data_IF_261788306228
#
_entry.id   IF_261788306228
#
_cell.length_a   1.000
_cell.length_b   1.000
_cell.length_c   1.000
_cell.angle_alpha   90.00
_cell.angle_beta   90.00
_cell.angle_gamma   90.00
#
_symmetry.space_group_name_H-M   'P 1'
#
loop_
_entity.id
_entity.type
_entity.pdbx_description
1 polymer ?
#
# COMPACT_ATOMS: atom_id res chain seq x y z
N UNK A 1 37.46 3.43 -3.96
CA UNK A 1 36.87 4.53 -2.87
C UNK A 1 35.54 4.78 -2.90
N UNK A 2 35.63 4.27 -1.80
CA UNK A 2 33.96 4.21 -1.30
C UNK A 2 33.02 5.53 -1.72
N UNK A 3 32.29 6.13 -1.98
CA UNK A 3 31.24 7.53 -1.96
C UNK A 3 30.47 7.14 -0.91
N UNK A 4 30.64 8.36 -0.41
CA UNK A 4 29.74 8.31 1.21
C UNK A 4 28.35 8.05 0.86
N UNK A 5 27.71 7.17 1.40
CA UNK A 5 26.39 6.71 1.57
C UNK A 5 25.66 7.69 1.74
N UNK A 6 24.57 8.54 0.89
CA UNK A 6 23.42 9.09 1.49
C UNK A 6 22.72 8.51 2.92
N UNK A 7 22.88 9.70 3.91
CA UNK A 7 22.30 8.87 5.24
C UNK A 7 20.82 9.38 5.05
N UNK A 8 19.41 8.53 5.22
CA UNK A 8 18.27 9.07 4.96
C UNK A 8 17.89 9.46 6.90
N UNK A 9 17.39 9.91 6.83
CA UNK A 9 16.47 10.52 8.35
C UNK A 9 15.25 10.86 8.44
N UNK A 10 14.17 10.00 9.05
CA UNK A 10 13.25 9.81 10.06
C UNK A 10 12.79 10.74 10.84
N UNK A 11 11.86 11.87 10.55
CA UNK A 11 12.06 12.75 11.81
C UNK A 11 10.38 12.81 12.26
N UNK A 12 9.68 12.41 13.22
CA UNK A 12 8.28 12.47 13.72
C UNK A 12 8.06 13.38 14.78
N UNK A 13 7.18 14.97 14.46
CA UNK A 13 7.44 15.60 14.93
C UNK A 13 5.83 15.66 15.46
N UNK A 14 5.59 16.42 16.59
CA UNK A 14 3.72 17.04 17.14
C UNK A 14 4.49 18.28 16.71
N UNK A 15 3.52 18.83 15.66
CA UNK A 15 2.86 19.91 14.75
C UNK A 15 2.34 20.95 15.43
N UNK A 16 1.09 20.31 17.00
CA UNK A 16 0.77 21.59 17.68
C UNK A 16 1.90 22.41 18.41
N UNK A 17 3.04 21.47 19.09
CA UNK A 17 4.17 22.24 20.23
C UNK A 17 5.37 22.31 19.24
N UNK A 18 5.53 21.43 18.51
CA UNK A 18 6.77 21.71 17.72
C UNK A 18 8.06 21.23 17.96
N UNK A 19 7.23 19.80 18.68
CA UNK A 19 8.24 19.35 19.56
C UNK A 19 8.71 18.14 19.01
N UNK A 20 10.31 17.25 18.30
CA UNK A 20 10.28 16.49 18.18
C UNK A 20 9.90 15.25 18.90
N UNK A 21 9.58 14.53 18.37
CA UNK A 21 9.11 13.14 19.27
C UNK A 21 9.62 11.53 18.88
N UNK A 22 10.37 11.77 17.55
CA UNK A 22 11.71 10.34 16.95
C UNK A 22 12.57 11.12 16.45
N UNK A 23 13.30 10.60 16.35
CA UNK A 23 14.42 10.63 14.93
C UNK A 23 15.45 9.57 14.98
N UNK A 24 15.32 8.55 13.75
CA UNK A 24 15.51 7.66 13.20
C UNK A 24 16.85 8.10 12.06
N UNK A 25 17.95 7.78 11.98
CA UNK A 25 19.12 7.37 11.23
C UNK A 25 19.16 6.45 10.55
N UNK A 26 18.83 5.90 9.32
CA UNK A 26 18.97 4.67 8.55
C UNK A 26 19.18 4.81 6.71
N UNK A 27 20.35 4.28 6.48
CA UNK A 27 20.82 4.91 5.19
C UNK A 27 19.63 3.70 4.44
N UNK A 28 18.86 2.59 5.04
CA UNK A 28 18.25 1.40 4.12
C UNK A 28 16.95 1.71 4.49
N UNK A 29 16.35 3.23 4.47
CA UNK A 29 14.85 3.55 4.98
C UNK A 29 14.91 3.58 3.21
N UNK A 30 13.47 3.75 2.89
CA UNK A 30 12.73 4.09 1.64
C UNK A 30 11.71 4.53 1.81
N UNK A 31 10.50 4.79 2.78
CA UNK A 31 9.30 5.43 3.37
C UNK A 31 8.65 4.93 4.53
N UNK A 32 7.66 5.44 4.59
CA UNK A 32 6.69 5.30 5.70
C UNK A 32 5.43 5.85 5.71
N UNK A 33 4.88 5.31 6.89
CA UNK A 33 3.49 5.38 7.19
C UNK A 33 2.74 5.29 8.43
N UNK A 34 1.91 5.62 9.24
CA UNK A 34 1.48 5.78 10.28
C UNK A 34 0.16 4.63 10.02
N UNK A 35 0.13 3.57 11.17
CA UNK A 35 -0.40 3.00 11.10
C UNK A 35 -1.77 3.33 11.52
N UNK A 36 -1.35 4.04 13.21
CA UNK A 36 -2.20 4.52 13.79
C UNK A 36 -1.33 5.99 14.98
N UNK A 37 -1.55 7.01 15.76
CA UNK A 37 -0.92 7.70 16.54
C UNK A 37 0.16 7.14 17.17
N UNK A 38 0.53 5.94 17.40
CA UNK A 38 1.57 5.08 17.90
C UNK A 38 1.86 4.49 17.60
N UNK A 39 2.18 4.00 15.82
CA UNK A 39 2.82 3.18 15.55
C UNK A 39 2.95 3.48 14.30
N UNK A 40 3.97 3.03 13.86
CA UNK A 40 4.55 3.17 11.90
C UNK A 40 4.90 2.11 11.41
N UNK A 41 4.69 1.85 10.34
CA UNK A 41 5.06 1.15 9.30
C UNK A 41 5.93 1.39 8.53
N UNK A 42 7.64 0.99 8.54
CA UNK A 42 8.83 1.23 7.81
C UNK A 42 8.98 0.57 6.60
N UNK A 43 9.32 0.74 5.46
CA UNK A 43 10.03 0.11 4.49
C UNK A 43 11.53 -0.03 4.60
N UNK A 44 12.22 -1.01 4.87
CA UNK A 44 13.42 -0.87 4.72
C UNK A 44 14.48 -1.97 3.55
N UNK A 45 15.35 -1.78 3.03
CA UNK A 45 16.08 -2.54 2.26
C UNK A 45 17.51 -3.00 2.46
N UNK A 46 17.77 -3.84 3.14
CA UNK A 46 18.63 -4.30 3.96
C UNK A 46 19.59 -5.88 2.84
N UNK A 47 20.78 -5.66 2.22
CA UNK A 47 21.42 -7.25 1.53
C UNK A 47 20.74 -7.54 0.15
N UNK A 48 19.56 -6.71 -0.30
CA UNK A 48 18.99 -6.97 -1.11
C UNK A 48 17.40 -7.61 -0.46
N UNK A 49 17.33 -7.93 0.74
CA UNK A 49 16.04 -8.42 1.60
C UNK A 49 15.28 -6.78 1.64
N UNK A 50 13.71 -7.29 1.62
CA UNK A 50 12.69 -6.43 1.38
C UNK A 50 12.25 -6.77 3.03
N UNK A 51 11.60 -5.67 3.83
CA UNK A 51 11.36 -6.07 4.75
C UNK A 51 10.23 -4.65 5.70
N UNK A 52 8.96 -5.45 5.89
CA UNK A 52 8.34 -3.73 6.46
C UNK A 52 8.37 -3.82 8.17
N UNK A 53 8.62 -2.97 8.54
CA UNK A 53 8.83 -2.67 10.35
C UNK A 53 8.12 -2.05 11.20
N UNK A 54 7.25 -2.29 11.97
CA UNK A 54 6.48 -1.57 12.83
C UNK A 54 7.27 -1.07 13.49
N UNK A 55 7.32 0.10 13.96
CA UNK A 55 7.75 0.58 14.79
C UNK A 55 7.29 1.58 15.95
N UNK A 56 7.26 1.64 17.50
CA UNK A 56 6.62 2.30 18.24
C UNK A 56 6.68 3.76 17.88
N UNK A 57 5.96 4.64 18.31
CA UNK A 57 6.58 5.77 18.37
C UNK A 57 6.34 6.26 19.87
N UNK A 58 7.84 6.13 20.32
CA UNK A 58 7.29 6.60 22.18
C UNK A 58 8.40 7.77 21.78
N UNK A 59 7.70 9.02 23.06
CA UNK A 59 7.77 10.23 23.20
C UNK A 59 9.30 10.42 24.03
N UNK A 60 10.42 10.62 23.12
CA UNK A 60 12.04 10.98 23.88
C UNK A 60 12.62 11.73 22.91
N UNK A 61 12.90 12.23 23.22
CA UNK A 61 14.18 13.79 22.75
C UNK A 61 16.11 12.98 21.83
N UNK A 62 15.65 11.10 22.36
CA UNK A 62 16.95 10.82 22.30
C UNK A 62 17.06 10.50 20.74
N UNK A 63 17.76 10.76 19.56
CA UNK A 63 17.85 9.95 18.81
C UNK A 63 18.81 8.80 18.18
N UNK A 64 17.81 7.82 18.12
CA UNK A 64 18.08 6.52 17.73
C UNK A 64 18.56 6.39 16.42
N UNK A 65 19.96 5.18 16.28
CA UNK A 65 20.48 5.17 15.06
C UNK A 65 19.61 4.15 14.78
N UNK A 66 19.67 3.55 13.81
CA UNK A 66 18.72 2.66 13.13
C UNK A 66 19.38 1.08 13.63
N UNK A 67 20.05 0.74 13.90
CA UNK A 67 20.31 -0.49 14.71
C UNK A 67 19.67 -0.90 15.98
N UNK A 68 19.48 0.37 17.25
CA UNK A 68 19.39 0.77 18.17
C UNK A 68 17.74 0.72 18.27
N UNK A 69 17.16 1.08 16.97
CA UNK A 69 15.43 1.23 17.13
C UNK A 69 14.99 -0.21 17.20
N UNK A 70 14.38 -0.59 18.37
CA UNK A 70 13.51 -2.01 18.97
C UNK A 70 12.36 -1.64 17.69
N UNK A 71 12.16 -2.64 16.88
CA UNK A 71 10.63 -2.91 15.87
C UNK A 71 10.14 -3.60 16.75
N UNK A 72 8.31 -3.54 16.92
CA UNK A 72 7.56 -4.80 17.76
C UNK A 72 7.22 -5.72 16.44
N UNK A 73 7.81 -5.59 15.32
CA UNK A 73 7.32 -6.94 13.88
C UNK A 73 8.05 -6.50 13.05
N UNK A 74 8.77 -7.34 12.05
CA UNK A 74 9.24 -7.31 10.90
C UNK A 74 8.72 -8.02 10.10
N UNK A 75 8.21 -7.61 8.94
CA UNK A 75 7.35 -8.69 7.78
C UNK A 75 8.37 -8.74 6.71
N UNK A 76 8.86 -9.47 6.50
CA UNK A 76 10.06 -10.32 5.55
C UNK A 76 9.19 -10.50 4.37
N UNK A 77 9.72 -9.82 2.78
CA UNK A 77 8.91 -10.37 1.43
C UNK A 77 10.12 -11.67 1.11
N UNK A 78 9.68 -12.16 0.72
CA UNK A 78 10.72 -13.31 -0.72
C UNK A 78 11.54 -12.87 -1.06
N UNK A 79 12.57 -13.50 -0.96
CA UNK A 79 13.91 -13.52 -1.12
C UNK A 79 14.00 -12.96 -2.22
N UNK A 80 15.06 -11.70 -3.33
CA UNK A 80 14.48 -10.98 -4.08
C UNK A 80 15.79 -11.63 -5.12
N UNK A 81 15.81 -12.10 -6.25
CA UNK A 81 16.49 -11.85 -7.63
C UNK A 81 16.85 -10.77 -8.03
N UNK A 82 15.77 -9.63 -8.09
CA UNK A 82 16.60 -8.50 -9.17
C UNK A 82 16.83 -7.10 -7.45
N UNK A 83 17.35 -6.28 -8.45
CA UNK A 83 17.96 -5.05 -7.24
C UNK A 83 16.59 -4.22 -7.61
N UNK A 84 15.95 -3.99 -6.22
CA UNK A 84 15.19 -2.70 -5.09
C UNK A 84 15.72 -1.57 -5.71
N UNK A 85 14.80 -0.78 -6.63
CA UNK A 85 15.32 0.91 -6.55
C UNK A 85 14.28 1.54 -5.85
N UNK A 86 13.42 1.03 -5.88
CA UNK A 86 12.39 1.85 -4.25
C UNK A 86 11.33 1.06 -3.60
N UNK A 87 10.81 1.19 -2.66
CA UNK A 87 9.88 0.93 -1.99
C UNK A 87 8.84 2.19 -1.53
N UNK A 88 7.74 2.02 -1.74
CA UNK A 88 6.86 3.31 -1.33
C UNK A 88 5.43 2.37 -0.58
N UNK A 89 5.10 3.37 0.04
CA UNK A 89 3.93 2.64 1.07
C UNK A 89 3.17 4.10 0.87
N UNK A 90 1.70 3.78 0.47
CA UNK A 90 0.74 4.44 0.36
C UNK A 90 -0.59 3.97 1.76
N UNK A 91 -1.27 4.66 2.22
CA UNK A 91 -2.15 4.39 2.73
C UNK A 91 -3.58 6.04 3.25
N UNK A 92 -4.53 5.73 2.20
CA UNK A 92 -5.78 6.90 2.34
C UNK A 92 -6.81 5.86 2.97
N UNK A 93 -7.81 6.85 3.30
CA UNK A 93 -7.46 7.95 3.83
C UNK A 93 -6.23 7.55 5.07
N UNK A 94 -5.29 8.87 5.25
CA UNK A 94 -4.52 8.43 6.66
C UNK A 94 -4.84 7.57 7.69
N UNK A 95 -4.30 6.94 8.20
CA UNK A 95 -5.21 5.58 9.60
C UNK A 95 -5.66 6.86 10.62
N UNK A 96 -4.13 8.24 10.64
CA UNK A 96 -5.07 8.90 11.41
C UNK A 96 -5.86 9.85 11.59
N UNK A 97 -6.47 9.86 10.24
CA UNK A 97 -7.09 10.65 10.17
C UNK A 97 -8.59 10.43 10.80
N UNK A 98 -8.87 11.33 12.37
CA UNK A 98 -9.81 11.20 13.01
C UNK A 98 -10.99 11.96 12.81
N UNK A 99 -11.25 11.03 11.52
CA UNK A 99 -13.35 11.13 11.01
C UNK A 99 -13.83 11.41 12.68
N UNK A 100 -14.21 12.85 12.81
CA UNK A 100 -14.80 13.10 13.94
C UNK A 100 -16.11 12.19 14.27
N UNK A 101 -16.05 11.30 15.26
CA UNK A 101 -16.99 10.19 15.87
C UNK A 101 -18.07 10.71 15.71
N UNK A 102 -18.45 10.79 15.00
CA UNK A 102 -20.28 11.38 14.83
C UNK A 102 -21.03 10.18 15.26
N UNK A 103 -21.26 9.84 16.82
CA UNK A 103 -21.69 8.77 17.15
C UNK A 103 -23.20 8.37 16.94
N UNK A 104 -23.66 9.54 15.65
CA UNK A 104 -25.36 9.53 15.60
C UNK A 104 -25.67 8.68 13.84
N UNK A 105 -24.48 8.09 13.67
CA UNK A 105 -25.11 6.98 12.50
C UNK A 105 -24.94 5.31 12.94
N UNK A 106 -26.29 4.88 12.66
CA UNK A 106 -26.11 3.40 13.14
C UNK A 106 -25.52 2.91 12.76
N UNK A 107 -24.94 2.90 11.64
CA UNK A 107 -24.26 2.14 10.78
C UNK A 107 -22.29 2.80 10.57
N UNK A 108 -21.23 2.01 10.77
CA UNK A 108 -19.99 1.85 10.87
C UNK A 108 -19.83 2.22 9.68
N UNK A 109 -18.31 2.88 8.85
CA UNK A 109 -17.95 2.11 7.96
C UNK A 109 -16.78 1.39 7.99
N UNK A 110 -16.44 0.56 7.68
CA UNK A 110 -15.32 -0.50 7.69
C UNK A 110 -14.22 -0.06 8.20
N UNK A 111 -13.62 0.56 9.39
CA UNK A 111 -12.11 1.37 9.90
C UNK A 111 -10.78 0.46 9.35
N UNK A 112 -10.82 -0.75 8.64
CA UNK A 112 -9.78 -0.77 8.27
C UNK A 112 -9.48 -0.42 7.14
N UNK A 113 -8.09 -0.17 6.24
CA UNK A 113 -7.79 0.39 5.53
C UNK A 113 -6.38 -0.16 4.97
N UNK A 114 -6.40 -0.03 3.66
CA UNK A 114 -5.48 -0.89 2.73
C UNK A 114 -4.25 -0.03 2.86
N UNK A 115 -3.04 -1.26 3.14
CA UNK A 115 -1.71 -0.26 2.82
C UNK A 115 -1.20 -0.91 1.44
N UNK A 116 -1.02 -0.21 0.45
CA UNK A 116 -0.31 -0.32 -0.47
C UNK A 116 1.03 0.28 -0.68
N UNK A 117 1.76 -1.26 -0.78
CA UNK A 117 3.22 -1.20 -0.70
C UNK A 117 3.77 -1.72 -2.16
N UNK A 118 4.50 -0.11 -2.69
CA UNK A 118 4.88 -0.70 -4.10
C UNK A 118 6.42 -0.81 -4.30
N UNK A 119 6.80 -1.82 -4.73
CA UNK A 119 8.10 -2.33 -4.75
C UNK A 119 8.41 -1.93 -6.47
N UNK A 120 9.52 -1.13 -6.72
CA UNK A 120 9.90 -1.00 -7.87
C UNK A 120 11.58 -1.65 -8.02
N UNK A 121 11.49 -2.36 -8.83
CA UNK A 121 12.68 -3.24 -9.08
C UNK A 121 13.24 -3.07 -10.56
N UNK A 122 14.43 -3.77 -10.49
CA UNK A 122 15.16 -3.76 -12.18
C UNK A 122 15.75 -5.06 -12.48
N UNK A 123 15.46 -5.85 -13.36
CA UNK A 123 16.41 -6.89 -13.77
C UNK A 123 16.89 -7.06 -15.02
N UNK A 124 18.74 -6.92 -14.21
CA UNK A 124 19.51 -6.71 -15.57
C UNK A 124 19.26 -5.07 -15.95
N UNK A 125 20.08 -4.66 -16.98
CA UNK A 125 20.51 -3.31 -17.63
C UNK A 125 18.97 -2.37 -18.06
N UNK A 126 17.94 -3.71 -18.35
CA UNK A 126 16.95 -3.25 -19.55
C UNK A 126 15.49 -3.32 -18.93
N UNK A 127 15.31 -4.26 -18.13
CA UNK A 127 13.85 -4.27 -17.67
C UNK A 127 14.19 -3.27 -15.91
N UNK A 128 12.53 -2.74 -16.11
CA UNK A 128 12.52 -2.00 -14.60
C UNK A 128 10.84 -2.58 -14.84
N UNK A 129 10.17 -2.45 -13.63
CA UNK A 129 9.09 -2.96 -13.46
C UNK A 129 8.52 -2.76 -12.20
N UNK A 130 7.38 -2.41 -11.65
CA UNK A 130 7.14 -2.60 -10.41
C UNK A 130 6.16 -3.44 -9.64
N UNK A 131 5.77 -4.19 -8.60
CA UNK A 131 4.61 -4.93 -7.78
C UNK A 131 4.02 -4.32 -7.04
N UNK A 132 2.90 -4.39 -6.79
CA UNK A 132 2.18 -3.75 -5.65
C UNK A 132 1.31 -4.83 -4.97
N UNK A 133 1.64 -4.93 -3.49
CA UNK A 133 1.29 -5.38 -2.25
C UNK A 133 0.02 -4.65 -1.70
N UNK A 134 -0.72 -4.98 -1.43
CA UNK A 134 -2.16 -4.40 -1.24
C UNK A 134 -2.64 -5.66 0.62
N UNK A 135 -2.04 -4.86 1.59
CA UNK A 135 -2.15 -5.48 2.83
C UNK A 135 -3.15 -4.71 4.06
N UNK A 136 -4.19 -5.13 4.25
CA UNK A 136 -5.10 -4.77 5.82
C UNK A 136 -4.32 -4.07 6.81
N UNK A 137 -4.89 -2.86 6.89
CA UNK A 137 -4.01 -2.91 8.33
C UNK A 137 -4.45 -3.77 9.58
N UNK A 138 -5.86 -4.17 9.64
CA UNK A 138 -5.63 -5.36 10.51
C UNK A 138 -4.62 -6.36 10.11
N UNK A 139 -4.53 -7.04 9.21
CA UNK A 139 -3.57 -8.39 8.83
C UNK A 139 -2.49 -7.89 9.70
N UNK A 140 -1.26 -6.53 9.13
CA UNK A 140 -0.28 -6.25 9.78
C UNK A 140 -0.77 -6.15 11.55
N UNK A 141 -1.65 -5.73 12.15
CA UNK A 141 -1.53 -5.69 13.76
C UNK A 141 -1.91 -7.00 14.10
N UNK A 142 -2.75 -7.81 13.42
CA UNK A 142 -2.27 -9.37 14.13
C UNK A 142 -1.31 -9.64 13.88
N UNK A 143 -0.16 -9.68 13.06
CA UNK A 143 0.63 -9.95 13.33
C UNK A 143 1.70 -9.69 14.37
N UNK A 144 1.86 -8.50 14.84
CA UNK A 144 2.41 -7.54 15.98
C UNK A 144 1.76 -8.59 16.96
N UNK A 145 0.45 -8.26 16.76
CA UNK A 145 0.06 -8.81 18.56
C UNK A 145 0.53 -10.45 18.78
N UNK A 146 0.53 -11.41 17.52
CA UNK A 146 1.26 -12.68 17.60
C UNK A 146 2.61 -12.43 18.05
N UNK A 147 3.79 -11.68 17.45
CA UNK A 147 5.25 -11.29 17.95
C UNK A 147 5.70 -10.75 19.64
N UNK A 148 4.16 -10.18 20.08
CA UNK A 148 4.37 -9.65 21.36
C UNK A 148 4.84 -10.59 22.75
N UNK A 149 5.14 -12.12 22.42
CA UNK A 149 4.71 -12.62 23.17
C UNK A 149 6.48 -13.75 23.21
N UNK A 150 7.47 -13.48 22.41
CA UNK A 150 8.57 -14.12 22.16
C UNK A 150 9.54 -13.73 21.39
N UNK A 151 10.80 -13.50 21.36
CA UNK A 151 11.64 -13.61 20.19
C UNK A 151 11.69 -14.77 19.41
N UNK A 152 12.00 -14.24 18.10
CA UNK A 152 12.54 -13.40 17.33
C UNK A 152 11.43 -12.74 16.46
N UNK A 153 11.85 -11.31 16.45
CA UNK A 153 10.48 -10.39 16.13
C UNK A 153 10.29 -10.22 15.00
N UNK A 154 10.62 -11.40 13.50
CA UNK A 154 10.17 -11.41 12.35
C UNK A 154 9.40 -12.28 11.84
N UNK A 155 8.70 -12.02 11.20
CA UNK A 155 7.95 -13.06 10.33
C UNK A 155 7.99 -13.73 8.49
N UNK A 156 8.42 -14.08 8.28
CA UNK A 156 8.79 -14.99 7.47
C UNK A 156 7.44 -14.61 6.11
N UNK A 157 7.85 -14.21 4.90
CA UNK A 157 6.85 -14.45 4.13
C UNK A 157 5.52 -15.52 3.92
N UNK A 158 6.17 -16.47 4.13
CA UNK A 158 5.43 -17.92 4.31
C UNK A 158 3.90 -18.21 4.98
N UNK A 159 4.18 -17.29 6.07
CA UNK A 159 3.49 -17.15 7.89
C UNK A 159 2.29 -15.54 7.20
N UNK A 160 2.77 -14.90 6.90
CA UNK A 160 2.15 -13.44 6.99
C UNK A 160 1.88 -13.18 5.50
N UNK A 161 2.27 -13.07 4.52
CA UNK A 161 2.28 -12.93 3.12
C UNK A 161 0.87 -13.85 2.12
N UNK A 162 1.19 -14.82 1.88
CA UNK A 162 0.03 -16.14 1.23
C UNK A 162 -1.50 -15.23 1.64
N UNK A 163 -1.91 -16.10 2.68
CA UNK A 163 -3.48 -15.27 3.48
C UNK A 163 -3.44 -13.91 3.69
N UNK A 164 -3.93 -12.89 3.15
CA UNK A 164 -4.66 -11.75 4.10
C UNK A 164 -4.00 -10.51 3.33
N UNK A 165 -3.13 -11.13 2.13
CA UNK A 165 -2.61 -9.98 1.62
C UNK A 165 -3.03 -10.28 -0.21
N UNK A 166 -2.57 -9.33 -0.96
CA UNK A 166 -2.58 -9.34 -1.95
C UNK A 166 -1.40 -8.69 -3.01
N UNK A 167 -0.83 -9.72 -4.29
CA UNK A 167 0.48 -9.00 -4.82
C UNK A 167 0.31 -8.91 -6.23
N UNK A 168 -0.27 -7.57 -6.69
CA UNK A 168 -0.46 -7.24 -8.28
C UNK A 168 1.14 -7.07 -8.95
N UNK A 169 1.17 -7.45 -10.50
CA UNK A 169 2.13 -7.52 -11.31
C UNK A 169 1.01 -6.00 -12.14
N UNK A 170 1.77 -5.04 -11.39
CA UNK A 170 0.86 -3.24 -11.64
C UNK A 170 2.25 -2.50 -11.96
N UNK A 171 2.05 -1.53 -12.80
CA UNK A 171 2.78 -0.37 -12.41
C UNK A 171 2.06 1.14 -12.11
N UNK A 172 2.27 0.96 -10.99
CA UNK A 172 1.37 2.49 -10.48
C UNK A 172 1.87 4.17 -11.26
N UNK A 173 0.91 4.81 -11.32
CA UNK A 173 1.46 5.90 -12.36
C UNK A 173 1.80 6.98 -11.35
N UNK A 174 3.19 7.32 -12.02
CA UNK A 174 4.02 7.93 -11.22
C UNK A 174 3.56 9.49 -10.63
N UNK A 175 2.17 9.97 -11.40
CA UNK A 175 1.61 11.30 -11.60
C UNK A 175 1.02 10.77 -10.42
N UNK A 176 0.36 10.06 -9.35
CA UNK A 176 -0.85 10.60 -8.76
C UNK A 176 -0.70 9.34 -7.27
N UNK A 177 -1.55 10.26 -6.29
CA UNK A 177 -0.87 9.92 -4.54
C UNK A 177 -2.01 8.93 -4.20
N UNK A 178 -3.14 9.05 -5.01
CA UNK A 178 -4.72 8.71 -4.06
C UNK A 178 -5.36 7.54 -5.09
N UNK A 179 -4.37 5.97 -5.41
CA UNK A 179 -4.87 4.97 -5.41
C UNK A 179 -5.54 4.02 -4.72
N UNK A 180 -5.28 4.10 -3.07
CA UNK A 180 -6.45 3.26 -2.54
C UNK A 180 -7.64 4.69 -1.92
N UNK A 181 -8.62 3.98 -1.57
CA UNK A 181 -9.23 4.47 -0.23
C UNK A 181 -10.12 3.46 0.38
N UNK A 182 -9.45 3.73 1.83
CA UNK A 182 -10.59 2.22 2.77
C UNK A 182 -10.09 1.11 2.41
N UNK A 183 -10.69 0.20 1.92
CA UNK A 183 -10.63 -1.34 1.58
C UNK A 183 -10.46 -0.93 -0.07
N UNK A 184 -10.68 -0.27 -0.59
CA UNK A 184 -10.48 0.12 -2.32
C UNK A 184 -9.41 0.27 -3.12
N UNK A 185 -9.05 -0.27 -3.82
CA UNK A 185 -7.66 -0.20 -4.86
C UNK A 185 -8.30 0.17 -6.50
N UNK A 186 -7.40 1.20 -7.02
CA UNK A 186 -7.92 1.78 -8.62
C UNK A 186 -6.96 1.38 -9.25
N UNK A 187 -6.45 0.40 -10.33
CA UNK A 187 -5.78 0.88 -10.94
C UNK A 187 -5.64 0.98 -12.68
N UNK A 188 -5.07 1.94 -13.33
CA UNK A 188 -5.35 2.04 -14.86
C UNK A 188 -4.68 1.25 -15.62
N UNK A 189 -5.46 0.14 -16.34
CA UNK A 189 -4.42 -1.15 -17.05
C UNK A 189 -4.48 0.12 -18.51
N UNK A 190 -3.73 0.60 -19.24
CA UNK A 190 -3.41 1.33 -20.28
C UNK A 190 -4.34 2.24 -20.63
N UNK A 191 -4.59 2.45 -21.86
CA UNK A 191 -5.53 3.94 -21.91
C UNK A 191 -7.26 4.00 -21.56
N UNK A 192 -7.46 2.42 -21.98
CA UNK A 192 -9.37 2.69 -21.95
C UNK A 192 -9.57 1.64 -20.25
N UNK A 193 -8.97 1.13 -19.88
CA UNK A 193 -9.17 0.12 -19.03
C UNK A 193 -9.00 0.33 -17.73
N UNK A 194 -9.69 0.29 -16.79
CA UNK A 194 -9.69 0.59 -15.22
C UNK A 194 -10.18 -0.32 -14.46
N UNK A 195 -9.20 -1.01 -13.48
CA UNK A 195 -9.71 -2.25 -12.49
C UNK A 195 -9.88 -1.50 -11.24
N UNK A 196 -10.76 -1.92 -10.77
CA UNK A 196 -10.97 -1.32 -9.36
C UNK A 196 -11.35 -2.71 -8.23
N UNK A 197 -10.72 -2.82 -7.05
CA UNK A 197 -10.71 -3.71 -6.49
C UNK A 197 -11.42 -3.21 -5.14
N UNK A 198 -12.14 -4.08 -4.79
CA UNK A 198 -12.87 -3.28 -3.14
C UNK A 198 -12.55 -4.98 -2.49
N UNK A 199 -11.96 -4.64 -1.57
CA UNK A 199 -11.61 -5.68 -0.52
C UNK A 199 -11.85 -5.71 1.08
N UNK A 200 -13.19 -5.11 0.79
CA UNK A 200 -14.23 -4.74 2.06
C UNK A 200 -15.11 -6.23 1.87
N UNK A 201 -15.27 -7.01 3.15
CA UNK A 201 -15.72 -8.54 3.06
C UNK A 201 -17.16 -7.92 3.07
N UNK A 202 -17.43 -6.77 3.62
CA UNK A 202 -18.58 -6.56 3.46
C UNK A 202 -20.11 -6.68 2.46
N UNK A 203 -19.10 -5.65 1.44
CA UNK A 203 -18.99 -5.67 -0.05
C UNK A 203 -19.23 -6.47 -0.49
N UNK A 204 -18.48 -7.26 -0.66
CA UNK A 204 -18.96 -8.99 -1.26
C UNK A 204 -19.65 -9.76 -0.73
N UNK A 205 -20.13 -9.53 0.53
CA UNK A 205 -21.40 -10.20 0.75
C UNK A 205 -22.86 -9.77 0.76
N UNK A 206 -23.12 -8.42 0.27
CA UNK A 206 -23.68 -7.58 -0.64
C UNK A 206 -24.18 -7.82 -1.79
N UNK A 207 -23.40 -8.49 -2.70
CA UNK A 207 -23.45 -8.36 -4.20
C UNK A 207 -24.36 -9.69 -4.41
N UNK A 208 -24.37 -10.83 -3.30
CA UNK A 208 -25.15 -12.14 -3.60
C UNK A 208 -26.93 -11.59 -4.01
N UNK A 209 -26.87 -10.59 -3.12
CA UNK A 209 -28.27 -10.34 -2.88
C UNK A 209 -28.60 -9.58 -4.18
N UNK A 210 -27.89 -8.64 -4.67
CA UNK A 210 -28.76 -8.06 -6.02
C UNK A 210 -28.71 -8.17 -7.39
N UNK A 211 -29.85 -8.86 -7.53
CA UNK A 211 -30.17 -9.01 -9.24
C UNK A 211 -29.93 -8.41 -10.35
N UNK A 212 -29.17 -7.03 -10.21
CA UNK A 212 -28.62 -6.36 -11.31
C UNK A 212 -27.78 -5.08 -10.62
N UNK A 213 -26.18 -5.67 -10.58
CA UNK A 213 -25.35 -4.52 -9.76
C UNK A 213 -25.25 -3.54 -11.05
N UNK A 214 -25.16 -1.70 -10.80
CA UNK A 214 -24.66 -1.09 -11.66
C UNK A 214 -23.37 -1.13 -12.64
N UNK A 215 -22.29 -2.11 -11.68
CA UNK A 215 -20.75 -2.52 -11.89
C UNK A 215 -20.64 -3.82 -12.27
N UNK A 216 -20.06 -4.62 -13.28
CA UNK A 216 -20.03 -5.79 -12.82
C UNK A 216 -19.02 -6.49 -12.09
N UNK A 217 -19.87 -6.56 -10.58
CA UNK A 217 -18.33 -7.04 -10.06
C UNK A 217 -17.82 -8.57 -10.47
N UNK A 218 -16.62 -8.85 -9.99
CA UNK A 218 -16.56 -10.47 -10.36
C UNK A 218 -15.90 -11.02 -9.02
N UNK A 219 -15.84 -12.19 -8.87
CA UNK A 219 -15.04 -12.34 -7.37
C UNK A 219 -13.56 -12.95 -7.29
N UNK A 220 -12.69 -12.46 -6.60
CA UNK A 220 -11.27 -11.94 -7.28
C UNK A 220 -10.80 -13.73 -6.74
N UNK A 221 -9.63 -14.10 -7.59
CA UNK A 221 -9.23 -15.53 -7.55
C UNK A 221 -7.44 -15.26 -6.79
N UNK A 222 -6.96 -16.06 -6.31
CA UNK A 222 -5.62 -16.14 -6.31
C UNK A 222 -5.41 -15.37 -6.80
N UNK A 223 -4.01 -14.51 -6.63
CA UNK A 223 -2.90 -14.17 -7.67
C UNK A 223 -1.60 -14.53 -7.39
N UNK A 224 -0.78 -14.87 -8.61
CA UNK A 224 0.74 -15.60 -8.91
C UNK A 224 1.08 -14.74 -9.54
N UNK A 225 2.16 -14.17 -8.78
CA UNK A 225 3.99 -13.48 -9.51
C UNK A 225 4.70 -14.77 -9.60
N UNK A 226 4.79 -15.05 -10.88
CA UNK A 226 5.97 -15.64 -11.65
C UNK A 226 6.20 -15.91 -12.95
N UNK A 227 6.84 -16.58 -13.39
CA UNK A 227 7.82 -16.85 -14.80
C UNK A 227 8.95 -15.86 -14.70
N UNK A 228 9.29 -15.31 -16.01
CA UNK A 228 10.30 -14.32 -16.25
C UNK A 228 10.62 -13.34 -15.59
N UNK A 229 9.75 -12.78 -15.62
CA UNK A 229 9.48 -11.57 -15.23
C UNK A 229 9.23 -11.57 -13.86
N UNK A 230 9.35 -12.58 -12.93
CA UNK A 230 9.35 -12.55 -11.26
C UNK A 230 10.60 -12.26 -10.88
N UNK A 231 10.26 -11.06 -9.88
CA UNK A 231 11.25 -10.53 -9.18
C UNK A 231 11.89 -11.38 -7.78
N UNK A 232 11.41 -12.46 -7.33
CA UNK A 232 11.80 -13.12 -6.09
C UNK A 232 12.23 -14.75 -6.70
N UNK A 233 12.94 -15.01 -6.13
CA UNK A 233 13.70 -16.61 -5.77
C UNK A 233 12.80 -17.53 -6.44
N UNK A 234 11.59 -17.34 -6.14
CA UNK A 234 10.12 -18.53 -5.66
C UNK A 234 8.89 -17.55 -6.57
N UNK A 235 8.28 -18.78 -6.84
CA UNK A 235 6.32 -18.41 -7.29
C UNK A 235 5.56 -17.83 -6.25
N UNK A 236 5.38 -16.36 -6.22
CA UNK A 236 4.89 -15.81 -5.05
C UNK A 236 3.10 -16.07 -5.60
N UNK A 237 2.17 -16.87 -4.16
CA UNK A 237 0.95 -17.14 -4.41
C UNK A 237 0.38 -15.83 -3.47
N UNK A 238 -0.66 -15.25 -3.85
CA UNK A 238 -1.69 -14.37 -2.62
C UNK A 238 -3.07 -14.52 -2.79
N UNK A 239 -3.72 -14.52 -1.51
CA UNK A 239 -5.00 -14.18 -1.34
C UNK A 239 -5.59 -13.51 -0.68
N UNK A 240 -6.32 -12.26 -0.66
CA UNK A 240 -7.07 -11.51 -0.64
C UNK A 240 -8.32 -11.77 -0.60
N UNK A 241 -9.29 -12.26 -0.26
CA UNK A 241 -10.96 -11.96 -0.62
C UNK A 241 -11.26 -10.68 -0.82
N UNK A 242 -12.17 -10.16 -1.88
CA UNK A 242 -12.30 -9.48 -2.60
C UNK A 242 -13.49 -9.59 -3.67
N UNK A 243 -13.78 -8.47 -4.70
CA UNK A 243 -14.78 -8.53 -5.73
C UNK A 243 -14.08 -7.27 -6.43
N UNK A 244 -13.46 -7.47 -8.24
CA UNK A 244 -12.79 -6.68 -9.07
C UNK A 244 -13.95 -6.37 -9.80
N UNK A 245 -13.78 -5.29 -10.19
CA UNK A 245 -14.56 -4.46 -11.52
C UNK A 245 -13.23 -4.04 -12.95
N UNK A 246 -13.61 -4.36 -14.00
CA UNK A 246 -13.04 -3.42 -15.28
C UNK A 246 -13.78 -2.57 -15.74
N UNK A 247 -13.86 -1.61 -15.79
CA UNK A 247 -14.54 -0.24 -15.86
C UNK A 247 -13.66 -0.03 -17.25
N UNK A 248 -14.64 0.31 -18.30
CA UNK A 248 -14.04 1.68 -19.82
C UNK A 248 -14.53 2.60 -19.22
N UNK A 249 -13.76 3.62 -18.83
CA UNK A 249 -13.88 4.94 -18.86
C UNK A 249 -13.78 5.42 -19.93
N UNK A 250 -14.91 5.91 -20.35
CA UNK A 250 -14.98 6.42 -21.98
C UNK A 250 -14.48 7.46 -21.90
N UNK A 251 -12.97 7.35 -22.79
CA UNK A 251 -12.23 8.57 -22.84
C UNK A 251 -13.35 9.66 -23.62
N UNK A 252 -13.06 11.19 -23.54
CA UNK A 252 -13.15 11.78 -24.18
C UNK A 252 -12.09 11.51 -25.25
N UNK A 253 -12.31 12.84 -26.42
CA UNK A 253 -11.10 12.30 -27.73
C UNK A 253 -9.65 12.49 -27.10
N UNK A 254 -9.24 12.69 -25.96
CA UNK A 254 -7.66 13.26 -25.31
C UNK A 254 -7.17 12.10 -24.41
N UNK A 255 -8.39 11.13 -24.25
CA UNK A 255 -8.38 10.36 -23.02
C UNK A 255 -7.96 10.74 -21.51
N UNK A 256 -8.28 9.66 -20.63
CA UNK A 256 -8.20 10.02 -19.14
C UNK A 256 -6.63 9.84 -18.89
N UNK A 257 -5.82 10.40 -18.34
CA UNK A 257 -4.29 10.49 -17.77
C UNK A 257 -4.72 9.35 -16.56
N UNK A 258 -5.10 9.35 -15.87
CA UNK A 258 -5.35 9.05 -14.30
C UNK A 258 -6.76 8.59 -13.88
N UNK A 259 -6.88 7.80 -13.03
CA UNK A 259 -7.69 7.70 -11.93
C UNK A 259 -7.32 7.44 -10.20
N UNK A 260 -8.69 8.36 -9.89
CA UNK A 260 -8.06 8.12 -8.37
C UNK A 260 -9.73 7.42 -7.72
N UNK A 261 -9.50 7.07 -6.64
CA UNK A 261 -10.95 6.57 -5.43
C UNK A 261 -11.17 7.22 -4.44
N UNK A 262 -12.31 7.31 -4.04
CA UNK A 262 -13.12 7.50 -3.06
C UNK A 262 -14.01 7.10 -2.34
N UNK A 263 -14.42 6.73 -1.34
CA UNK A 263 -15.76 6.07 -0.86
C UNK A 263 -16.43 5.95 -1.73
N UNK A 264 -17.13 6.41 -2.27
CA UNK A 264 -18.18 6.50 -3.79
C UNK A 264 -18.12 6.49 -5.00
N UNK A 265 -16.54 7.15 -5.49
CA UNK A 265 -16.54 7.69 -6.47
C UNK A 265 -15.31 7.00 -7.21
N UNK A 266 -14.86 7.57 -8.77
CA UNK A 266 -14.16 7.56 -9.16
C UNK A 266 -13.44 8.73 -9.74
N UNK A 267 -12.50 9.29 -9.34
CA UNK A 267 -12.08 10.75 -9.88
C UNK A 267 -11.35 10.15 -11.29
N UNK A 268 -11.69 10.96 -12.37
CA UNK A 268 -10.87 11.07 -13.72
C UNK A 268 -10.57 12.56 -13.90
N UNK A 269 -8.67 12.59 -14.17
CA UNK A 269 -8.19 13.54 -14.68
C UNK A 269 -7.56 13.22 -15.92
N UNK A 270 -7.86 14.67 -16.98
CA UNK A 270 -7.08 14.59 -17.93
C UNK A 270 -5.78 14.77 -17.53
N UNK A 271 -4.77 14.69 -18.86
CA UNK A 271 -3.19 15.20 -18.69
C UNK A 271 -2.84 16.72 -18.64
N UNK A 272 -2.05 17.31 -18.19
CA UNK A 272 -1.39 18.52 -17.34
C UNK A 272 -1.38 19.23 -18.91
N UNK A 273 -0.82 18.74 -20.62
CA UNK A 273 -0.98 19.62 -21.23
C UNK A 273 -2.17 19.64 -22.04
N UNK A 274 -2.96 19.33 -21.90
CA UNK A 274 -4.45 20.19 -22.57
C UNK A 274 -4.53 21.47 -21.64
N UNK A 275 -4.53 22.73 -22.24
CA UNK A 275 -4.77 23.89 -22.27
C UNK A 275 -6.51 23.86 -21.29
N UNK A 276 -7.23 23.20 -21.84
CA UNK A 276 -8.67 22.64 -21.03
C UNK A 276 -8.32 21.75 -19.95
N UNK A 277 -7.73 21.59 -18.60
CA UNK A 277 -7.90 20.03 -17.95
C UNK A 277 -9.41 19.95 -17.35
N UNK A 278 -9.55 18.88 -17.91
CA UNK A 278 -11.02 18.64 -17.87
C UNK A 278 -10.93 17.39 -16.03
N UNK A 279 -11.88 17.21 -15.29
CA UNK A 279 -12.06 16.33 -14.70
C UNK A 279 -13.56 15.96 -14.42
N UNK A 280 -13.88 14.19 -14.30
CA UNK A 280 -14.72 13.39 -14.14
C UNK A 280 -15.23 12.84 -12.93
N UNK A 281 -16.10 12.61 -12.68
CA UNK A 281 -16.55 12.55 -11.78
C UNK A 281 -17.63 10.78 -11.90
N UNK A 282 -17.45 9.74 -11.47
CA UNK A 282 -18.39 8.52 -11.99
C UNK A 282 -18.62 8.05 -10.33
N UNK A 283 -20.07 7.74 -10.36
CA UNK A 283 -20.46 7.25 -8.81
C UNK A 283 -19.94 5.61 -9.22
N UNK A 284 -19.73 5.12 -7.72
CA UNK A 284 -19.99 3.65 -8.05
C UNK A 284 -21.06 2.97 -7.12
#
# INVERSE_FOLDING_TARGET
>A
MLFPQATTVLAVWDWRTGSQIMLIRCPEFHSFTFISDELLLVAFVDGGQVSLRVLAVTPGNSMSLAEDVQYLCELRFPQLRATVEDVSIISEPSPTSTVLNITAVPFTASTDVLFTVTLRYSMGTNFESALVLLVPRSIILYQVSCVSSSPPKYVGWETWGPTGSRMLDIEPSDVWVCHSYGMKFIHKDGEANTSVYDLNPYATRKDVNTANPHIPWKAMKETKIGGRRNPFKMDVITYLPGREASLKLTPNEHGWKAAMITEDHIVMVQSPHDPTRKYAYMAM
#
